data_IF_303466624054
#
_entry.id   IF_303466624054
#
_cell.length_a   1.000
_cell.length_b   1.000
_cell.length_c   1.000
_cell.angle_alpha   90.00
_cell.angle_beta   90.00
_cell.angle_gamma   90.00
#
_symmetry.space_group_name_H-M   'P 1'
#
loop_
_entity.id
_entity.type
_entity.pdbx_description
1 polymer ?
#
# COMPACT_ATOMS: atom_id res chain seq x y z
N UNK A 1 28.29 2.95 -1.59
CA UNK A 1 28.61 2.42 -0.48
C UNK A 1 26.70 2.03 -0.36
N UNK A 2 26.74 1.15 -0.02
CA UNK A 2 25.27 0.09 0.76
C UNK A 2 25.09 0.61 1.82
N UNK A 3 23.62 1.82 1.89
CA UNK A 3 23.32 2.05 3.11
C UNK A 3 22.98 1.13 4.09
N UNK A 4 23.63 1.79 5.60
CA UNK A 4 23.70 0.32 6.48
C UNK A 4 21.61 0.28 6.57
N UNK A 5 21.76 -1.82 6.64
CA UNK A 5 20.41 -2.09 6.79
C UNK A 5 19.60 -1.88 8.14
N UNK A 6 20.53 -1.98 9.00
CA UNK A 6 19.78 -1.22 10.20
C UNK A 6 19.71 -0.27 10.73
N UNK A 7 20.47 0.91 10.09
CA UNK A 7 20.40 2.48 9.88
C UNK A 7 18.75 3.00 8.78
N UNK A 8 18.56 2.23 7.80
CA UNK A 8 17.42 1.77 7.09
C UNK A 8 16.10 1.08 7.49
N UNK A 9 16.28 0.23 8.18
CA UNK A 9 15.28 -0.41 9.19
C UNK A 9 14.64 1.07 10.62
N UNK A 10 15.59 1.13 10.88
CA UNK A 10 15.31 2.23 11.53
C UNK A 10 14.60 3.44 11.48
N UNK A 11 14.42 3.63 10.06
CA UNK A 11 14.50 4.85 9.61
C UNK A 11 13.01 4.64 8.88
N UNK A 12 11.96 3.10 8.57
CA UNK A 12 10.87 3.09 8.63
C UNK A 12 10.24 3.01 9.74
N UNK A 13 11.10 2.29 10.98
CA UNK A 13 10.24 2.01 11.78
C UNK A 13 9.74 3.67 12.75
N UNK A 14 10.43 4.60 12.61
CA UNK A 14 10.37 6.11 12.73
C UNK A 14 8.97 6.47 12.20
N UNK A 15 8.74 5.84 11.27
CA UNK A 15 7.59 6.54 10.40
C UNK A 15 6.08 5.91 11.42
N UNK A 16 5.99 5.21 12.54
CA UNK A 16 5.02 4.20 13.32
C UNK A 16 3.55 3.70 12.21
N UNK A 17 4.56 3.04 10.81
CA UNK A 17 3.35 2.84 9.82
C UNK A 17 2.47 1.98 9.68
N UNK A 18 2.85 1.08 10.80
CA UNK A 18 1.46 0.41 10.98
C UNK A 18 0.20 0.43 10.95
N UNK A 19 -0.74 -0.09 10.13
CA UNK A 19 -1.91 0.03 10.18
C UNK A 19 -2.26 1.60 9.33
N UNK A 20 -1.36 2.34 9.39
CA UNK A 20 -1.14 3.08 8.17
C UNK A 20 -1.75 2.87 6.66
N UNK A 21 -2.57 3.92 6.56
CA UNK A 21 -3.34 3.65 4.68
C UNK A 21 -2.06 3.47 4.14
N UNK A 22 -1.98 2.96 2.85
CA UNK A 22 -1.49 3.02 1.89
C UNK A 22 -2.05 3.93 0.81
N UNK A 23 -1.60 5.09 0.27
CA UNK A 23 -2.25 5.81 -0.55
C UNK A 23 -2.15 5.53 -1.71
N UNK A 24 -1.25 5.34 -2.52
CA UNK A 24 -0.39 4.93 -3.50
C UNK A 24 0.73 4.31 -3.77
N UNK A 25 1.38 3.21 -4.91
CA UNK A 25 2.47 2.98 -5.14
C UNK A 25 2.24 3.00 -6.71
N UNK A 26 3.50 3.50 -7.11
CA UNK A 26 3.57 4.11 -8.61
C UNK A 26 5.00 4.01 -9.07
N UNK A 27 5.19 2.99 -10.45
CA UNK A 27 6.34 2.66 -11.05
C UNK A 27 6.71 3.99 -11.68
N UNK A 28 8.06 4.73 -11.81
CA UNK A 28 8.31 6.12 -12.44
C UNK A 28 9.61 5.13 -13.32
N UNK A 29 9.97 6.24 -14.35
CA UNK A 29 11.20 6.22 -15.36
C UNK A 29 11.36 4.54 -16.06
N UNK A 30 10.63 3.92 -16.30
CA UNK A 30 10.92 2.25 -16.95
C UNK A 30 11.09 1.70 -15.48
N UNK A 31 10.82 1.78 -14.29
CA UNK A 31 10.96 0.51 -13.50
C UNK A 31 12.34 1.04 -12.78
N UNK A 32 13.22 2.10 -12.89
CA UNK A 32 14.63 2.55 -12.23
C UNK A 32 14.26 3.32 -10.69
N UNK A 33 12.72 3.82 -10.93
CA UNK A 33 12.20 4.84 -9.52
C UNK A 33 10.97 3.68 -9.34
N UNK A 34 10.80 3.74 -7.83
CA UNK A 34 9.75 3.17 -7.36
C UNK A 34 9.46 4.27 -5.96
N UNK A 35 7.75 4.76 -6.03
CA UNK A 35 7.58 5.28 -4.97
C UNK A 35 6.43 4.69 -4.53
N UNK A 36 6.06 5.08 -2.86
CA UNK A 36 5.15 4.24 -1.76
C UNK A 36 4.49 5.84 -1.13
N UNK A 37 3.75 5.71 -1.03
CA UNK A 37 2.93 6.86 -0.08
C UNK A 37 2.02 6.61 0.85
N UNK A 38 2.25 6.39 2.05
CA UNK A 38 1.64 5.77 3.10
C UNK A 38 1.13 7.08 3.95
N UNK A 39 -0.03 7.02 4.76
CA UNK A 39 -0.67 7.89 5.13
C UNK A 39 0.26 8.06 6.46
N UNK A 40 0.40 9.82 6.85
CA UNK A 40 0.82 9.39 8.55
C UNK A 40 0.18 9.00 9.13
N UNK A 41 1.07 8.36 10.29
CA UNK A 41 0.11 7.75 11.58
C UNK A 41 -0.76 8.75 12.50
N UNK A 42 -1.86 8.17 13.13
CA UNK A 42 -2.65 9.83 13.66
C UNK A 42 -3.92 8.69 14.70
N UNK A 43 -3.72 8.94 16.33
CA UNK A 43 -4.41 8.54 16.98
C UNK A 43 -5.78 8.51 16.41
N UNK A 44 -6.01 9.63 16.36
CA UNK A 44 -7.25 10.19 15.71
C UNK A 44 -7.31 9.35 14.88
N UNK A 45 -8.98 8.70 14.67
CA UNK A 45 -9.00 8.37 13.37
C UNK A 45 -9.62 9.37 12.18
N UNK A 46 -8.80 10.52 12.00
CA UNK A 46 -9.03 11.53 11.38
C UNK A 46 -8.36 11.40 9.93
N UNK A 47 -8.51 12.01 8.94
CA UNK A 47 -7.94 12.05 7.59
C UNK A 47 -6.74 12.59 7.98
N UNK A 48 -5.15 12.59 7.67
CA UNK A 48 -4.27 13.44 7.57
C UNK A 48 -4.18 14.62 6.74
N UNK A 49 -3.59 15.26 6.57
CA UNK A 49 -3.01 16.58 5.86
C UNK A 49 -1.67 16.08 4.83
N UNK A 50 -1.13 15.12 5.93
CA UNK A 50 0.32 15.02 5.49
C UNK A 50 0.42 13.27 4.84
N UNK A 51 1.40 12.68 4.22
CA UNK A 51 2.02 11.71 3.85
C UNK A 51 3.57 11.26 3.94
N UNK A 52 4.04 10.63 4.01
CA UNK A 52 5.41 9.96 3.72
C UNK A 52 5.26 9.54 2.22
N UNK A 53 6.13 10.18 1.26
CA UNK A 53 6.45 9.53 -0.14
C UNK A 53 7.69 9.14 0.32
N UNK A 54 7.98 7.71 0.08
CA UNK A 54 9.45 6.57 0.54
C UNK A 54 9.55 6.88 -1.06
N UNK A 55 10.60 7.29 -1.98
CA UNK A 55 10.85 7.05 -2.94
C UNK A 55 12.33 6.16 -3.00
N UNK A 56 12.17 4.90 -4.05
CA UNK A 56 13.17 3.62 -4.30
C UNK A 56 14.10 4.23 -5.35
N UNK A 57 15.41 4.29 -5.59
CA UNK A 57 15.96 4.96 -6.66
C UNK A 57 16.98 3.93 -7.33
N UNK A 58 17.02 4.10 -8.21
CA UNK A 58 18.14 3.07 -9.14
C UNK A 58 18.15 1.68 -9.16
N UNK A 59 16.32 1.40 -9.13
CA UNK A 59 15.70 0.07 -8.69
C UNK A 59 16.02 -1.08 -9.66
N UNK A 60 16.77 -2.11 -9.42
CA UNK A 60 17.04 -3.42 -10.49
C UNK A 60 16.29 -4.20 -10.38
N UNK A 61 14.93 -4.36 -9.17
CA UNK A 61 14.04 -5.24 -9.83
C UNK A 61 12.65 -4.67 -8.70
N UNK A 62 11.37 -4.37 -9.35
CA UNK A 62 10.32 -4.28 -8.30
C UNK A 62 9.00 -5.09 -9.23
N UNK A 63 8.85 -5.92 -7.96
CA UNK A 63 8.09 -7.27 -7.55
C UNK A 63 6.15 -6.58 -6.99
N UNK A 64 5.18 -6.81 -7.54
CA UNK A 64 4.25 -7.07 -6.79
C UNK A 64 3.62 -8.42 -6.74
N UNK A 65 2.74 -8.93 -5.29
CA UNK A 65 1.87 -9.55 -5.62
C UNK A 65 0.30 -9.00 -5.12
N UNK A 66 -0.86 -9.58 -5.42
CA UNK A 66 -1.92 -9.02 -4.66
C UNK A 66 -3.17 -10.62 -4.65
N UNK A 67 -3.91 -9.95 -2.67
CA UNK A 67 -4.44 -11.26 -3.48
C UNK A 67 -5.92 -10.33 -4.18
N UNK A 68 -6.10 -11.05 -4.72
CA UNK A 68 -7.30 -11.38 -5.53
C UNK A 68 -8.48 -11.16 -5.32
N UNK A 69 -8.47 -12.45 -4.47
CA UNK A 69 -9.67 -12.59 -3.48
C UNK A 69 -10.04 -12.02 -2.22
N UNK A 70 -8.95 -11.25 -1.76
CA UNK A 70 -9.06 -10.86 -0.28
C UNK A 70 -10.50 -10.48 0.27
N UNK A 71 -11.51 -9.82 -0.65
CA UNK A 71 -12.96 -9.63 -0.45
C UNK A 71 -13.37 -10.26 -0.79
N UNK A 72 -13.95 -11.32 -0.07
CA UNK A 72 -14.83 -12.39 -0.08
C UNK A 72 -16.46 -12.51 0.78
N UNK A 73 -17.35 -13.03 -0.08
CA UNK A 73 -18.82 -13.14 0.62
C UNK A 73 -19.46 -14.82 0.48
N UNK A 74 -20.40 -15.01 1.20
CA UNK A 74 -21.10 -16.28 1.53
C UNK A 74 -20.43 -17.19 2.07
N UNK A 75 -21.27 -18.70 1.76
CA UNK A 75 -20.36 -19.64 2.50
C UNK A 75 -18.91 -19.63 2.61
N UNK A 76 -18.34 -20.24 3.64
CA UNK A 76 -17.11 -20.38 3.09
C UNK A 76 -17.20 -22.25 2.70
N UNK A 77 -16.06 -22.40 1.65
CA UNK A 77 -16.45 -23.64 1.26
C UNK A 77 -15.72 -24.48 1.60
N UNK A 78 -15.44 -26.26 1.44
CA UNK A 78 -14.90 -27.37 2.13
C UNK A 78 -13.03 -27.06 2.05
N UNK A 79 -13.00 -26.15 0.66
CA UNK A 79 -11.08 -26.15 0.72
C UNK A 79 -10.92 -24.52 1.16
N UNK A 80 -11.51 -23.84 2.27
CA UNK A 80 -11.22 -22.88 2.46
C UNK A 80 -11.58 -21.79 2.07
N UNK A 81 -11.85 -21.57 0.53
CA UNK A 81 -11.98 -20.20 -0.19
C UNK A 81 -14.10 -20.26 -0.01
N UNK A 82 -14.46 -18.58 -0.39
CA UNK A 82 -15.50 -18.15 -0.11
C UNK A 82 -16.40 -18.67 -1.51
N UNK A 83 -17.72 -18.95 -1.43
CA UNK A 83 -18.47 -18.94 -3.04
C UNK A 83 -18.41 -17.66 -3.32
N UNK A 84 -18.42 -16.67 -3.30
CA UNK A 84 -18.57 -15.41 -3.74
C UNK A 84 -17.11 -14.62 -3.53
N UNK A 85 -16.63 -13.67 -5.15
CA UNK A 85 -15.19 -12.68 -4.87
C UNK A 85 -15.75 -11.35 -5.22
N UNK A 86 -16.11 -10.25 -4.04
CA UNK A 86 -16.63 -9.44 -4.41
C UNK A 86 -16.05 -8.45 -4.82
N UNK A 87 -14.39 -7.97 -4.79
CA UNK A 87 -13.60 -7.51 -4.94
C UNK A 87 -13.14 -7.30 -6.28
N UNK A 88 -13.85 -8.40 -6.56
CA UNK A 88 -13.24 -8.72 -8.60
C UNK A 88 -14.38 -8.28 -9.25
N UNK A 89 -15.95 -7.90 -8.91
CA UNK A 89 -16.90 -7.16 -9.27
C UNK A 89 -16.96 -5.83 -9.78
N UNK A 90 -16.02 -5.57 -9.03
CA UNK A 90 -16.51 -3.85 -8.91
C UNK A 90 -15.17 -3.26 -9.55
N UNK A 91 -15.01 -2.05 -10.26
CA UNK A 91 -13.71 -1.21 -10.69
C UNK A 91 -13.18 -0.56 -9.88
N UNK A 92 -12.12 -0.96 -9.53
CA UNK A 92 -10.87 -0.66 -8.58
C UNK A 92 -10.76 0.75 -8.18
N UNK A 93 -11.14 1.55 -9.07
CA UNK A 93 -11.53 3.06 -8.88
C UNK A 93 -12.52 3.43 -7.73
N UNK A 94 -13.31 2.68 -8.01
CA UNK A 94 -14.43 2.83 -6.95
C UNK A 94 -14.80 2.33 -5.90
N UNK A 95 -13.58 1.06 -5.69
CA UNK A 95 -13.33 0.72 -4.20
C UNK A 95 -13.52 1.45 -2.95
N UNK A 96 -12.72 2.81 -3.04
CA UNK A 96 -12.84 3.41 -1.65
C UNK A 96 -14.44 3.50 -0.93
N UNK A 97 -15.48 3.87 -1.96
CA UNK A 97 -16.21 4.03 -1.40
C UNK A 97 -17.47 3.02 -0.37
N UNK A 98 -16.39 1.50 -0.74
CA UNK A 98 -17.22 0.23 0.08
C UNK A 98 -16.17 0.44 1.38
N UNK A 99 -15.10 1.41 1.86
CA UNK A 99 -14.31 1.20 2.90
C UNK A 99 -13.24 0.28 2.78
N UNK A 100 -13.16 -0.38 1.32
CA UNK A 100 -12.33 -1.14 0.76
C UNK A 100 -10.61 -0.80 1.14
N UNK A 101 -10.79 -0.07 1.73
CA UNK A 101 -9.49 1.55 1.58
C UNK A 101 -8.69 -0.01 2.80
N UNK A 102 -8.88 -0.21 3.73
CA UNK A 102 -8.65 -1.02 5.19
C UNK A 102 -8.22 -2.07 4.70
N UNK A 103 -8.20 -2.66 3.60
CA UNK A 103 -7.28 -3.89 2.89
C UNK A 103 -5.69 -3.25 2.21
N UNK A 104 -5.42 -1.99 2.29
CA UNK A 104 -4.11 -1.64 1.81
C UNK A 104 -3.87 -0.84 2.87
N UNK A 105 -3.55 -1.45 4.34
CA UNK A 105 -2.95 -0.90 5.47
C UNK A 105 -1.14 -1.68 5.69
N UNK A 106 -1.03 -0.57 6.01
CA UNK A 106 0.64 -1.45 6.12
C UNK A 106 0.79 -1.92 7.23
N UNK A 107 1.67 -3.28 7.02
CA UNK A 107 1.62 -4.07 8.38
C UNK A 107 2.92 -4.17 8.49
N UNK A 108 4.19 -4.57 7.73
CA UNK A 108 5.35 -4.97 7.75
C UNK A 108 6.32 -4.27 6.82
N UNK A 109 7.30 -3.48 7.39
CA UNK A 109 8.37 -3.62 5.81
C UNK A 109 9.72 -3.97 6.48
N UNK A 110 10.36 -4.99 6.01
CA UNK A 110 11.57 -5.39 6.06
C UNK A 110 12.82 -4.94 5.25
N UNK A 111 13.51 -4.41 5.89
CA UNK A 111 14.71 -4.20 4.99
C UNK A 111 16.16 -5.23 5.34
N UNK A 112 16.75 -6.07 3.95
CA UNK A 112 17.67 -6.86 4.17
C UNK A 112 18.84 -6.41 3.06
N UNK A 113 20.12 -6.82 3.60
CA UNK A 113 20.88 -7.46 2.01
C UNK A 113 20.18 -7.72 1.02
N UNK A 114 20.06 -7.45 0.05
CA UNK A 114 20.81 -8.19 -1.52
C UNK A 114 21.73 -8.49 -1.89
N UNK A 115 22.58 -7.59 -1.97
CA UNK A 115 24.45 -7.71 -2.63
C UNK A 115 24.94 -6.41 -1.76
N UNK A 116 26.37 -6.87 -2.22
CA UNK A 116 27.13 -5.49 -1.59
C UNK A 116 26.94 -3.68 -1.94
N UNK A 117 26.18 -3.85 -3.18
CA UNK A 117 25.32 -2.68 -3.88
C UNK A 117 24.07 -2.59 -3.68
N UNK A 118 23.49 -3.16 -3.61
CA UNK A 118 21.96 -3.20 -3.05
C UNK A 118 21.16 -3.70 -1.97
N UNK A 119 19.97 -3.30 -1.67
CA UNK A 119 19.49 -3.41 -0.75
C UNK A 119 17.71 -4.05 -1.01
N UNK A 120 17.26 -5.22 -0.49
CA UNK A 120 15.93 -5.53 -0.60
C UNK A 120 15.05 -4.89 0.12
N UNK A 121 13.82 -4.35 0.01
CA UNK A 121 12.58 -3.90 0.90
C UNK A 121 11.31 -4.62 0.50
N UNK A 122 11.30 -5.49 1.20
CA UNK A 122 10.14 -6.68 1.43
C UNK A 122 8.80 -5.75 2.27
N UNK A 123 7.51 -5.56 1.09
CA UNK A 123 6.64 -4.47 2.03
C UNK A 123 5.15 -5.26 1.76
N UNK A 124 4.80 -5.50 3.03
CA UNK A 124 3.20 -6.55 3.17
C UNK A 124 2.83 -5.57 3.72
N UNK A 125 1.49 -5.14 2.66
CA UNK A 125 0.00 -4.54 2.93
C UNK A 125 -0.97 -5.40 3.19
N UNK A 126 -2.24 -5.26 3.93
CA UNK A 126 -2.95 -6.67 3.75
C UNK A 126 -3.33 -7.59 2.85
N UNK A 127 -3.66 -6.89 1.72
CA UNK A 127 -4.00 -7.44 0.48
C UNK A 127 -2.91 -7.49 -0.86
N UNK A 128 -1.46 -7.33 -0.53
CA UNK A 128 -0.65 -7.52 -1.53
C UNK A 128 0.75 -7.32 -0.99
N UNK A 129 2.11 -7.97 -1.61
CA UNK A 129 2.96 -7.74 -1.02
C UNK A 129 3.95 -7.57 -1.68
N UNK A 130 4.75 -5.70 -1.58
CA UNK A 130 5.87 -5.41 -2.76
C UNK A 130 6.83 -5.98 -2.34
N UNK A 131 7.99 -6.18 -3.19
CA UNK A 131 9.28 -6.59 -3.03
C UNK A 131 10.31 -5.86 -4.37
N UNK A 132 11.21 -4.41 -3.42
CA UNK A 132 11.87 -3.71 -4.26
C UNK A 132 13.44 -4.55 -4.14
N UNK A 133 14.48 -3.98 -4.74
CA UNK A 133 15.46 -4.05 -5.26
C UNK A 133 16.02 -2.73 -5.58
N UNK A 134 16.66 -2.07 -4.69
CA UNK A 134 16.83 -0.76 -4.90
C UNK A 134 18.37 -0.78 -4.54
N UNK A 135 19.35 0.74 -5.07
CA UNK A 135 20.76 0.85 -4.40
C UNK A 135 20.28 1.73 -3.26
N UNK A 136 19.43 2.68 -3.30
CA UNK A 136 19.05 4.11 -2.48
C UNK A 136 17.69 3.97 -2.21
N UNK A 137 17.23 4.69 -1.22
CA UNK A 137 15.87 5.17 -1.08
C UNK A 137 16.04 6.39 -0.01
N UNK A 138 14.92 7.39 -0.27
CA UNK A 138 14.48 8.74 0.18
C UNK A 138 13.81 8.76 0.85
N UNK A 139 12.89 9.31 1.96
CA UNK A 139 11.89 9.47 2.93
C UNK A 139 11.41 10.75 2.61
N UNK A 140 10.30 11.27 2.44
CA UNK A 140 10.05 12.71 2.87
C UNK A 140 8.48 13.14 3.23
N UNK A 141 8.29 13.93 4.33
CA UNK A 141 6.33 14.09 4.93
C UNK A 141 6.53 14.99 3.02
N UNK A 142 5.03 14.64 2.87
CA UNK A 142 4.63 15.81 1.85
C UNK A 142 3.47 15.91 1.93
N UNK A 143 2.75 17.12 1.27
CA UNK A 143 1.17 17.39 1.66
C UNK A 143 0.38 16.69 0.77
N UNK A 144 -0.50 15.85 0.98
CA UNK A 144 -1.13 15.01 0.28
C UNK A 144 -2.04 16.02 -0.83
N UNK A 145 -2.80 16.95 -0.76
CA UNK A 145 -3.29 17.61 -1.34
C UNK A 145 -2.54 18.26 -2.68
N UNK A 146 -1.41 18.35 -2.28
CA UNK A 146 -0.34 18.32 -3.89
C UNK A 146 0.31 16.93 -4.81
N UNK A 147 -0.46 16.39 -3.83
CA UNK A 147 0.05 14.72 -5.32
C UNK A 147 -1.37 14.15 -5.47
N UNK A 148 -1.07 13.34 -6.89
CA UNK A 148 -2.07 13.19 -7.67
C UNK A 148 -2.08 11.34 -7.80
N UNK A 149 -2.84 11.04 -6.94
CA UNK A 149 -2.80 9.72 -6.15
C UNK A 149 -4.28 9.21 -7.39
N UNK A 150 -4.04 7.80 -7.17
CA UNK A 150 -5.03 6.53 -8.34
C UNK A 150 -6.41 7.22 -7.57
N UNK A 151 -6.69 7.34 -6.49
CA UNK A 151 -7.94 7.66 -5.79
C UNK A 151 -7.76 8.91 -4.94
N UNK A 152 -8.15 10.20 -5.33
CA UNK A 152 -8.89 11.33 -4.89
C UNK A 152 -9.46 11.16 -3.68
N UNK A 153 -8.48 11.51 -2.26
CA UNK A 153 -9.16 11.69 -1.10
C UNK A 153 -10.41 11.77 -1.03
N UNK A 154 -11.10 10.50 -0.74
CA UNK A 154 -12.84 10.39 -0.37
C UNK A 154 -13.40 11.80 -0.01
N UNK A 155 -13.71 12.11 -0.97
CA UNK A 155 -15.45 12.01 -1.32
C UNK A 155 -16.39 9.97 -0.59
N UNK A 156 -16.40 10.35 0.79
CA UNK A 156 -15.97 8.73 0.84
C UNK A 156 -18.17 9.28 0.44
N UNK A 157 -18.61 8.83 -0.92
CA UNK A 157 -20.06 8.29 -1.30
C UNK A 157 -20.39 7.28 -0.41
N UNK A 158 -20.99 7.67 0.21
CA UNK A 158 -21.72 6.72 1.22
C UNK A 158 -22.67 5.73 0.12
N UNK A 159 -22.17 4.47 -0.14
CA UNK A 159 -22.51 3.96 -0.96
C UNK A 159 -23.53 3.17 -0.36
N UNK A 160 -24.96 2.85 -0.63
CA UNK A 160 -25.83 1.87 0.27
C UNK A 160 -25.91 0.83 -0.08
N UNK A 161 -25.85 -0.23 0.88
CA UNK A 161 -25.81 -1.60 0.52
C UNK A 161 -26.77 -2.34 0.42
N UNK A 162 -27.62 -2.74 -0.29
CA UNK A 162 -28.34 -4.17 0.03
C UNK A 162 -28.37 -5.18 -0.19
N UNK A 163 -28.47 -6.36 0.20
CA UNK A 163 -27.83 -7.69 -0.12
C UNK A 163 -26.88 -7.77 -0.74
N UNK A 164 -26.02 -7.39 -0.04
CA UNK A 164 -24.01 -7.09 -0.34
C UNK A 164 -24.15 -6.50 -1.78
N UNK A 165 -25.11 -5.95 -1.94
CA UNK A 165 -24.97 -4.63 -3.66
C UNK A 165 -24.71 -3.25 -3.10
N UNK A 166 -23.92 -2.84 -3.70
CA UNK A 166 -23.99 -1.45 -3.74
C UNK A 166 -24.92 -0.97 -4.57
N UNK A 167 -26.02 0.06 -3.60
CA UNK A 167 -27.71 0.37 -4.53
C UNK A 167 -26.92 2.41 -4.56
N UNK A 168 -27.41 2.99 -5.75
CA UNK A 168 -27.64 4.15 -5.92
C UNK A 168 -28.29 4.79 -5.39
#
# INVERSE_FOLDING_TARGET
MNKNVEALQEEFEKLEYWDSQLLDFKIQYLGDEARLYIQQYSDECNDTEYCYEITFLRCYKVAYDTDAGWLASGNRLADGTFEQVIAREYNIKDATSFGMLLGYAAQYIKVSEYNYFLNRYHIVVANMTIDIICQDMDIKLVPIAEQNFFWKHIESKKTKFKDGKPVE
#
